data_IF_133121776438
#
_entry.id   IF_133121776438
#
_cell.length_a   1.000
_cell.length_b   1.000
_cell.length_c   1.000
_cell.angle_alpha   90.00
_cell.angle_beta   90.00
_cell.angle_gamma   90.00
#
_symmetry.space_group_name_H-M   'P 1'
#
loop_
_entity.id
_entity.type
_entity.pdbx_description
1 polymer ?
#
# COMPACT_ATOMS: atom_id res chain seq x y z
N UNK A 1 -2.19 6.99 -0.71
CA UNK A 1 -3.68 7.79 -0.79
C UNK A 1 -3.93 8.39 -2.26
N UNK A 2 -5.07 7.94 -2.87
CA UNK A 2 -5.28 8.61 -3.65
C UNK A 2 -6.27 10.63 -4.23
N UNK A 3 -5.82 11.36 -5.12
CA UNK A 3 -5.90 12.91 -4.86
C UNK A 3 -7.15 13.06 -4.94
N UNK A 4 -7.75 12.00 -5.96
CA UNK A 4 -9.59 12.11 -6.16
C UNK A 4 -10.14 12.03 -4.68
N UNK A 5 -9.80 10.94 -3.96
CA UNK A 5 -10.93 10.56 -2.62
C UNK A 5 -10.51 11.67 -2.15
N UNK A 6 -9.95 12.83 -1.78
CA UNK A 6 -9.66 14.09 -0.91
C UNK A 6 -11.04 15.30 -1.89
N UNK A 7 -11.06 14.63 -3.13
CA UNK A 7 -12.44 16.30 -3.47
C UNK A 7 -14.03 15.59 -2.73
N UNK A 8 -14.42 17.06 -2.30
CA UNK A 8 -15.46 17.02 -1.13
C UNK A 8 -16.61 16.00 -1.51
N UNK A 9 -16.79 15.41 -2.83
CA UNK A 9 -18.14 15.10 -2.68
C UNK A 9 -17.64 13.30 -2.75
N UNK A 10 -16.83 13.42 -2.82
CA UNK A 10 -15.94 11.62 -2.75
C UNK A 10 -15.57 11.57 -1.09
N UNK A 11 -14.47 12.40 -0.42
CA UNK A 11 -14.21 12.64 0.98
C UNK A 11 -15.58 12.53 1.58
N UNK A 12 -16.65 13.28 1.63
CA UNK A 12 -17.50 13.35 2.61
C UNK A 12 -18.96 11.89 2.47
N UNK A 13 -18.32 11.12 1.58
CA UNK A 13 -18.98 9.89 1.42
C UNK A 13 -18.06 8.76 1.49
N UNK A 14 -17.02 8.57 1.12
CA UNK A 14 -15.59 7.30 1.35
C UNK A 14 -15.10 7.58 1.63
N UNK A 15 -14.32 8.64 2.26
CA UNK A 15 -13.25 8.94 2.95
C UNK A 15 -12.79 9.90 4.47
N UNK A 16 -14.17 10.61 4.73
CA UNK A 16 -14.37 11.25 6.23
C UNK A 16 -14.53 10.07 6.73
N UNK A 17 -14.85 9.34 7.37
CA UNK A 17 -15.26 7.91 7.57
C UNK A 17 -13.91 7.72 8.37
N UNK A 18 -12.92 7.16 7.36
CA UNK A 18 -11.47 6.88 7.82
C UNK A 18 -10.37 7.59 8.81
N UNK A 19 -10.82 8.81 7.89
CA UNK A 19 -9.70 10.36 8.99
C UNK A 19 -10.90 10.31 10.31
N UNK A 20 -11.90 9.80 10.42
CA UNK A 20 -12.23 10.37 11.23
C UNK A 20 -12.29 8.89 12.87
N UNK A 21 -11.82 8.36 11.84
CA UNK A 21 -11.77 6.91 13.16
C UNK A 21 -10.44 7.29 13.98
N UNK A 22 -10.68 7.22 15.50
CA UNK A 22 -9.75 7.77 16.88
C UNK A 22 -8.70 6.25 16.60
N UNK A 23 -9.14 5.31 16.61
CA UNK A 23 -8.45 3.99 16.66
C UNK A 23 -7.71 3.85 15.87
N UNK A 24 -5.96 3.29 15.57
CA UNK A 24 -4.97 3.29 14.57
C UNK A 24 -5.93 1.73 14.08
N UNK A 25 -6.14 1.84 12.31
CA UNK A 25 -6.97 0.91 11.70
C UNK A 25 -6.41 -0.46 11.98
N UNK A 26 -6.43 -1.52 12.42
CA UNK A 26 -5.57 -2.50 11.71
C UNK A 26 -5.46 -2.79 10.18
N UNK A 27 -4.07 -3.31 9.57
CA UNK A 27 -4.09 -3.58 8.83
C UNK A 27 -4.86 -3.95 7.95
N UNK A 28 -5.59 -5.48 8.57
CA UNK A 28 -6.20 -6.34 8.14
C UNK A 28 -8.11 -5.97 8.15
N UNK A 29 -7.84 -4.53 8.59
CA UNK A 29 -9.51 -3.77 8.72
C UNK A 29 -10.22 -3.88 8.03
N UNK A 30 -11.27 -4.49 7.76
CA UNK A 30 -12.36 -3.82 6.72
C UNK A 30 -12.80 -2.59 6.59
N UNK A 31 -12.30 -1.66 7.36
CA UNK A 31 -13.03 -0.04 6.96
C UNK A 31 -12.76 0.86 6.14
N UNK A 32 -11.79 0.36 4.82
CA UNK A 32 -11.60 1.35 4.11
C UNK A 32 -13.06 1.11 3.28
N UNK A 33 -13.43 2.80 2.96
CA UNK A 33 -14.70 2.20 2.43
C UNK A 33 -14.59 1.35 1.22
N UNK A 34 -15.66 1.06 0.41
CA UNK A 34 -15.78 -0.04 -0.37
C UNK A 34 -15.10 0.60 -1.46
N UNK A 35 -15.14 1.75 -2.33
CA UNK A 35 -14.40 2.08 -3.42
C UNK A 35 -13.32 2.09 -3.08
N UNK A 36 -12.66 2.55 -1.86
CA UNK A 36 -10.99 3.01 -1.94
C UNK A 36 -10.21 1.12 -1.76
N UNK A 37 -11.53 0.48 -1.59
CA UNK A 37 -10.97 -1.12 -1.47
C UNK A 37 -10.79 -1.21 -3.06
N UNK A 38 -11.67 -1.14 -3.48
CA UNK A 38 -11.90 -1.15 -5.03
C UNK A 38 -10.31 -0.64 -6.00
N UNK A 39 -10.24 0.68 -5.60
CA UNK A 39 -9.15 1.54 -6.30
C UNK A 39 -8.00 0.90 -5.85
N UNK A 40 -7.26 0.13 -4.38
CA UNK A 40 -6.47 0.31 -4.22
C UNK A 40 -6.36 -1.44 -4.89
N UNK A 41 -6.60 -2.12 -4.70
CA UNK A 41 -7.19 -3.40 -5.65
C UNK A 41 -6.70 -3.44 -6.95
N UNK A 42 -7.43 -2.51 -7.49
CA UNK A 42 -7.07 -2.48 -9.23
C UNK A 42 -5.64 -1.89 -9.13
N UNK A 43 -5.34 -0.61 -8.72
CA UNK A 43 -3.99 -0.03 -8.67
C UNK A 43 -2.92 -0.95 -8.08
N UNK A 44 -2.88 -2.28 -7.42
CA UNK A 44 -2.15 -3.21 -7.21
C UNK A 44 -2.00 -4.37 -8.09
N UNK A 45 -3.07 -4.25 -8.83
CA UNK A 45 -3.44 -5.55 -9.91
C UNK A 45 -2.94 -5.14 -10.96
N UNK A 46 -2.69 -3.81 -11.29
CA UNK A 46 -1.72 -3.62 -12.46
C UNK A 46 -0.65 -4.02 -13.57
N UNK A 47 0.26 -4.09 -11.91
CA UNK A 47 1.44 -5.10 -12.03
C UNK A 47 1.54 -6.36 -12.54
N UNK A 48 0.30 -7.21 -12.01
CA UNK A 48 -0.04 -8.72 -12.09
C UNK A 48 -0.83 -8.48 -13.69
N UNK A 49 -1.22 -8.03 -13.74
CA UNK A 49 -1.95 -7.75 -14.91
C UNK A 49 -1.12 -7.65 -16.83
N UNK A 50 0.21 -7.10 -16.31
CA UNK A 50 1.16 -6.24 -16.81
C UNK A 50 1.82 -7.94 -17.26
N UNK A 51 2.25 -8.46 -16.31
CA UNK A 51 2.91 -9.96 -16.19
C UNK A 51 2.52 -10.91 -16.87
N UNK A 52 0.90 -11.12 -16.39
CA UNK A 52 0.19 -11.92 -17.48
C UNK A 52 0.07 -11.19 -19.03
N UNK A 53 0.11 -9.89 -19.55
CA UNK A 53 -0.47 -9.84 -20.77
C UNK A 53 1.26 -9.38 -21.38
N UNK A 54 1.96 -9.92 -21.07
CA UNK A 54 3.33 -9.94 -21.76
C UNK A 54 3.85 -11.25 -21.26
N UNK A 55 3.14 -12.23 -20.76
CA UNK A 55 3.15 -13.45 -20.59
C UNK A 55 4.85 -14.04 -20.08
N UNK A 56 5.06 -13.06 -19.19
CA UNK A 56 6.16 -13.26 -18.25
C UNK A 56 5.54 -13.68 -16.69
N UNK A 57 4.56 -14.12 -16.67
CA UNK A 57 4.05 -14.37 -15.53
C UNK A 57 4.67 -16.14 -14.92
N UNK A 58 5.43 -16.29 -13.27
CA UNK A 58 5.27 -16.89 -12.72
C UNK A 58 4.68 -17.17 -11.46
N UNK A 59 4.39 -18.21 -10.93
CA UNK A 59 3.69 -18.44 -9.97
C UNK A 59 4.67 -18.03 -8.72
N UNK A 60 6.18 -17.84 -8.72
CA UNK A 60 6.54 -17.43 -7.79
C UNK A 60 6.65 -15.98 -7.86
N UNK A 61 6.72 -15.84 -8.96
CA UNK A 61 6.98 -13.58 -9.07
C UNK A 61 5.90 -13.59 -8.35
N UNK A 62 4.90 -13.78 -8.60
CA UNK A 62 3.17 -13.88 -8.36
C UNK A 62 2.62 -13.78 -6.53
N UNK A 63 2.95 -14.81 -6.23
CA UNK A 63 3.54 -15.30 -4.62
C UNK A 63 4.66 -13.50 -4.52
N UNK A 64 5.74 -13.87 -4.64
CA UNK A 64 6.46 -13.10 -4.39
C UNK A 64 6.24 -11.58 -4.03
N UNK A 65 5.46 -10.90 -5.41
CA UNK A 65 5.03 -9.70 -5.08
C UNK A 65 4.22 -9.23 -4.19
N UNK A 66 2.87 -10.31 -4.23
CA UNK A 66 2.02 -10.17 -3.35
C UNK A 66 1.93 -10.00 -1.77
N UNK A 67 3.02 -11.28 -1.38
CA UNK A 67 3.75 -11.23 -0.16
C UNK A 67 4.70 -10.00 -0.15
N UNK A 68 5.28 -9.47 -0.72
CA UNK A 68 6.16 -8.07 -0.51
C UNK A 68 5.50 -7.11 -0.34
N UNK A 69 4.16 -6.82 -1.25
CA UNK A 69 3.34 -5.85 -0.85
C UNK A 69 2.35 -5.31 0.46
N UNK A 70 2.45 -6.71 0.93
CA UNK A 70 1.66 -7.29 1.99
C UNK A 70 2.77 -6.76 3.43
N UNK A 71 3.87 -7.39 3.32
CA UNK A 71 4.97 -7.34 3.93
C UNK A 71 5.37 -5.61 3.74
N UNK A 72 5.55 -4.71 3.01
CA UNK A 72 6.00 -3.53 2.94
C UNK A 72 4.57 -2.76 3.75
N UNK A 73 3.42 -2.64 3.56
CA UNK A 73 1.95 -2.22 3.97
C UNK A 73 1.98 -2.37 5.41
N UNK A 74 2.58 -3.79 6.02
CA UNK A 74 2.96 -3.91 7.15
C UNK A 74 4.07 -3.24 7.86
N UNK A 75 4.91 -3.34 7.41
CA UNK A 75 6.34 -2.39 7.64
C UNK A 75 6.01 -1.09 7.83
N UNK A 76 4.99 -0.48 6.85
CA UNK A 76 5.43 1.74 7.56
C UNK A 76 3.94 1.41 8.08
N UNK A 77 3.00 0.64 8.97
CA UNK A 77 2.22 0.90 9.67
C UNK A 77 3.01 -0.17 11.07
N UNK A 78 3.70 -0.27 11.13
CA UNK A 78 4.79 -0.85 12.40
C UNK A 78 5.64 0.44 13.07
N UNK A 79 5.08 0.43 14.77
CA UNK A 79 5.90 1.49 15.11
C UNK A 79 7.44 0.91 15.66
N UNK A 80 8.33 0.35 14.76
CA UNK A 80 9.29 -0.37 14.92
C UNK A 80 10.18 -0.09 13.20
N UNK A 81 11.43 0.63 13.23
CA UNK A 81 12.60 0.78 12.61
C UNK A 81 12.91 -0.70 12.67
N UNK A 82 12.83 -1.38 11.80
CA UNK A 82 13.57 -2.77 11.32
C UNK A 82 14.57 -2.24 10.48
N UNK A 83 14.88 -1.54 9.86
CA UNK A 83 16.15 -1.15 8.82
C UNK A 83 17.04 0.53 9.75
N UNK A 84 17.81 0.37 10.07
CA UNK A 84 18.50 1.35 10.53
C UNK A 84 18.73 2.71 9.26
N UNK A 85 18.45 4.13 9.83
CA UNK A 85 18.84 5.10 8.96
C UNK A 85 20.10 5.05 8.22
N UNK A 86 21.13 4.81 8.66
CA UNK A 86 22.49 4.98 7.91
C UNK A 86 22.20 3.82 6.70
N UNK A 87 21.55 3.06 6.95
CA UNK A 87 21.44 2.39 5.37
C UNK A 87 20.84 2.83 4.20
N UNK A 88 19.62 3.99 4.27
CA UNK A 88 18.92 4.99 3.89
C UNK A 88 19.89 5.96 3.58
N UNK A 89 20.76 6.21 4.76
CA UNK A 89 21.60 7.19 4.07
C UNK A 89 22.82 6.80 3.07
N UNK A 90 23.35 5.64 3.32
CA UNK A 90 24.21 5.45 2.04
C UNK A 90 24.38 4.69 1.08
N UNK A 91 22.58 4.33 1.21
CA UNK A 91 22.09 3.68 -0.50
C UNK A 91 20.62 4.59 -0.70
N UNK A 92 20.09 6.00 -0.91
CA UNK A 92 18.98 6.62 -0.95
C UNK A 92 18.24 5.92 -2.06
N UNK A 93 18.59 5.39 -2.96
CA UNK A 93 17.57 4.31 -3.79
C UNK A 93 16.93 3.27 -3.20
N UNK A 94 17.27 3.17 -1.73
CA UNK A 94 16.25 2.15 -1.19
C UNK A 94 15.08 2.39 -1.15
N UNK A 95 15.06 4.03 -0.36
CA UNK A 95 13.71 4.73 -0.79
C UNK A 95 12.51 4.77 -1.66
N UNK A 96 13.02 3.93 -2.59
CA UNK A 96 12.00 4.15 -4.21
C UNK A 96 11.84 2.67 -4.12
N UNK A 97 12.23 1.80 -3.41
CA UNK A 97 11.81 0.38 -2.87
C UNK A 97 11.38 -0.19 -1.54
N UNK A 98 11.41 0.41 -1.06
CA UNK A 98 11.18 0.17 0.75
C UNK A 98 10.42 1.34 1.47
N UNK A 99 9.22 0.87 2.12
CA UNK A 99 8.33 2.02 2.55
C UNK A 99 8.47 1.77 3.75
N UNK A 100 9.11 2.30 4.68
CA UNK A 100 9.73 2.91 6.21
C UNK A 100 8.67 3.86 6.76
N UNK A 101 8.37 3.38 8.16
CA UNK A 101 7.60 4.62 9.21
C UNK A 101 7.89 5.85 9.52
N UNK A 102 8.62 6.54 8.70
CA UNK A 102 9.75 7.33 8.92
C UNK A 102 10.16 8.39 8.11
#
# INVERSE_FOLDING_TARGET
MTRALHQHFLYSRYHSHHHSSVVTEPITSVVHPFAERILYSLLFAIALLTTLYTRTASIISLAAYVTYIDFMNNMGHCNYEFIPKCLFQCFPFLNYIMYTPS
#
